data_IF_400148964530
#
_entry.id   IF_400148964530
#
_cell.length_a   1.000
_cell.length_b   1.000
_cell.length_c   1.000
_cell.angle_alpha   90.00
_cell.angle_beta   90.00
_cell.angle_gamma   90.00
#
_symmetry.space_group_name_H-M   'P 1'
#
loop_
_entity.id
_entity.type
_entity.pdbx_description
1 polymer ?
#
# COMPACT_ATOMS: atom_id res chain seq x y z
N UNK A 1 2.43 -27.30 27.87
CA UNK A 1 3.04 -25.83 28.58
C UNK A 1 2.73 -26.40 30.14
N UNK A 2 3.56 -26.05 30.65
CA UNK A 2 3.33 -26.24 32.14
C UNK A 2 2.45 -25.07 33.17
N UNK A 3 1.44 -25.77 33.79
CA UNK A 3 0.65 -24.98 34.80
C UNK A 3 2.12 -24.87 36.01
N UNK A 4 2.17 -23.57 36.49
CA UNK A 4 3.00 -23.03 37.57
C UNK A 4 2.31 -23.23 39.22
N UNK A 5 2.28 -24.34 39.36
CA UNK A 5 2.27 -24.49 40.92
C UNK A 5 2.91 -23.90 41.65
N UNK A 6 2.12 -22.58 42.06
CA UNK A 6 3.21 -21.71 43.10
C UNK A 6 3.08 -22.03 44.24
N UNK A 7 4.11 -23.50 44.68
CA UNK A 7 4.43 -24.09 45.82
C UNK A 7 5.13 -22.65 46.92
N UNK A 8 4.28 -22.21 47.45
CA UNK A 8 4.69 -21.34 48.92
C UNK A 8 4.78 -22.74 50.23
N UNK A 9 5.77 -23.35 50.12
CA UNK A 9 6.74 -23.34 51.02
C UNK A 9 5.73 -22.99 52.51
N UNK A 10 5.61 -24.25 53.07
CA UNK A 10 5.72 -24.29 54.91
C UNK A 10 6.71 -23.25 55.77
N UNK A 11 5.82 -22.86 56.61
CA UNK A 11 6.28 -22.51 57.91
C UNK A 11 4.84 -21.54 58.41
N UNK A 12 4.38 -22.08 59.67
CA UNK A 12 4.14 -21.40 61.30
C UNK A 12 2.69 -21.62 61.50
N UNK A 13 2.98 -23.00 62.02
CA UNK A 13 1.72 -22.92 63.01
C UNK A 13 1.77 -22.52 64.69
N UNK A 14 2.66 -21.58 64.04
CA UNK A 14 3.20 -20.27 65.75
C UNK A 14 2.54 -19.17 65.73
N UNK A 15 1.64 -18.42 64.12
CA UNK A 15 0.91 -17.24 64.18
C UNK A 15 -0.72 -17.26 64.91
N UNK A 16 -0.64 -17.82 66.09
CA UNK A 16 -2.07 -17.46 66.71
C UNK A 16 -2.02 -16.31 67.14
N UNK A 17 -3.00 -15.59 66.63
CA UNK A 17 -2.94 -14.15 67.77
C UNK A 17 -4.19 -14.07 68.53
N UNK A 18 -3.21 -14.37 69.56
CA UNK A 18 -4.51 -14.56 70.85
C UNK A 18 -4.72 -13.11 71.20
N UNK A 19 -4.41 -11.58 70.92
CA UNK A 19 -4.95 -10.53 71.14
C UNK A 19 -6.39 -10.35 70.68
N UNK A 20 -7.32 -9.66 71.79
CA UNK A 20 -9.02 -9.33 71.43
C UNK A 20 -8.99 -8.54 70.64
N UNK A 21 -9.44 -9.00 69.12
CA UNK A 21 -10.12 -7.86 68.14
C UNK A 21 -11.09 -7.13 68.61
N UNK A 22 -10.87 -5.65 68.72
CA UNK A 22 -12.10 -4.52 68.91
C UNK A 22 -12.22 -3.56 67.47
N UNK A 23 -13.22 -3.44 67.18
CA UNK A 23 -13.16 -2.37 66.12
C UNK A 23 -13.24 -0.70 66.34
N UNK A 24 -12.94 -0.47 67.79
CA UNK A 24 -13.28 0.89 67.96
C UNK A 24 -12.37 1.45 69.04
N UNK A 25 -10.85 2.01 69.38
CA UNK A 25 -10.27 2.18 69.94
C UNK A 25 -10.96 3.36 71.01
N UNK A 26 -11.49 3.99 70.78
CA UNK A 26 -12.55 5.13 71.66
C UNK A 26 -13.29 4.01 72.74
N UNK A 27 -13.76 2.93 72.43
CA UNK A 27 -14.11 2.48 73.09
C UNK A 27 -13.67 1.94 74.24
N UNK A 28 -12.18 1.28 74.40
CA UNK A 28 -11.30 0.82 74.59
C UNK A 28 -10.48 1.44 76.03
N UNK A 29 -10.52 2.66 75.64
CA UNK A 29 -9.82 3.68 76.14
C UNK A 29 -11.28 3.93 77.16
N UNK A 30 -12.80 4.36 76.54
CA UNK A 30 -13.43 4.43 77.42
C UNK A 30 -13.67 3.96 79.08
N UNK A 31 -13.67 2.22 78.62
CA UNK A 31 -13.48 1.21 79.53
C UNK A 31 -12.36 1.53 80.83
N UNK A 32 -11.03 1.25 79.66
CA UNK A 32 -9.77 1.04 80.83
C UNK A 32 -9.78 2.39 81.59
N UNK A 33 -10.58 3.83 81.33
CA UNK A 33 -10.27 4.69 82.29
C UNK A 33 -11.33 4.35 83.64
N UNK A 34 -12.39 4.03 83.40
CA UNK A 34 -13.50 3.24 84.13
C UNK A 34 -12.96 2.48 84.97
N UNK A 35 -12.20 1.22 84.59
CA UNK A 35 -11.34 0.19 85.29
C UNK A 35 -9.88 0.87 86.30
N UNK A 36 -9.39 2.14 85.75
CA UNK A 36 -8.54 3.27 86.02
C UNK A 36 -9.01 3.64 87.82
N UNK A 37 -10.06 4.17 87.42
CA UNK A 37 -11.02 4.74 88.49
C UNK A 37 -11.20 4.05 89.58
N UNK A 38 -11.52 2.62 89.52
CA UNK A 38 -11.59 1.51 90.62
C UNK A 38 -10.15 1.51 91.33
N UNK A 39 -8.96 0.69 89.98
CA UNK A 39 -8.01 0.74 90.79
C UNK A 39 -7.24 1.67 91.89
N UNK A 40 -7.14 3.42 91.24
CA UNK A 40 -7.05 4.02 92.47
C UNK A 40 -7.68 4.14 93.73
N UNK A 41 -8.73 3.28 93.93
CA UNK A 41 -8.77 2.98 95.20
C UNK A 41 -8.45 1.80 96.13
N UNK A 42 -7.57 1.04 95.21
CA UNK A 42 -7.20 -0.47 95.67
C UNK A 42 -6.41 -0.45 97.15
N UNK A 43 -5.43 1.01 96.89
CA UNK A 43 -4.47 0.85 98.03
C UNK A 43 -5.16 1.95 99.30
N UNK A 44 -6.64 2.22 99.65
CA UNK A 44 -7.22 2.70 100.27
C UNK A 44 -7.31 2.17 102.07
N UNK A 45 -7.05 1.14 101.92
CA UNK A 45 -6.83 0.24 102.93
C UNK A 45 -5.62 0.44 103.72
N UNK A 46 -4.64 -0.05 103.10
CA UNK A 46 -3.34 -0.48 103.90
C UNK A 46 -2.64 1.26 104.66
N UNK A 47 -2.68 0.54 106.13
CA UNK A 47 -2.00 1.61 106.76
C UNK A 47 -0.89 1.65 107.04
N UNK A 48 0.07 0.31 106.46
CA UNK A 48 1.16 -0.17 106.89
C UNK A 48 2.48 0.92 106.04
N UNK A 49 1.95 0.91 104.71
CA UNK A 49 2.63 1.80 104.33
C UNK A 49 3.07 3.30 104.03
N UNK A 50 4.04 3.85 104.18
CA UNK A 50 3.46 5.41 104.18
C UNK A 50 3.06 5.98 102.61
N UNK A 51 2.78 6.92 102.91
CA UNK A 51 1.85 7.74 101.80
C UNK A 51 2.55 8.12 100.13
N UNK A 52 3.97 8.54 100.83
CA UNK A 52 4.65 8.50 99.45
C UNK A 52 5.19 7.55 98.50
N UNK A 53 5.00 6.18 99.09
CA UNK A 53 5.33 4.55 98.71
C UNK A 53 3.88 4.55 97.95
N UNK A 54 2.87 4.37 98.45
CA UNK A 54 1.40 4.43 98.27
C UNK A 54 0.98 4.89 96.75
N UNK A 55 1.76 5.80 96.49
CA UNK A 55 1.32 7.19 95.20
C UNK A 55 2.40 6.47 93.96
N UNK A 56 3.78 6.14 94.45
CA UNK A 56 4.60 5.76 93.24
C UNK A 56 3.86 4.48 92.98
N UNK A 57 3.47 3.12 93.44
CA UNK A 57 2.81 1.86 93.62
C UNK A 57 1.85 1.81 92.86
N UNK A 58 0.75 3.05 93.08
CA UNK A 58 -0.58 3.81 92.80
C UNK A 58 -0.01 3.78 91.10
N UNK A 59 0.58 4.54 90.52
CA UNK A 59 1.08 4.62 89.16
C UNK A 59 1.93 3.69 88.86
N UNK A 60 2.75 3.13 89.17
CA UNK A 60 3.43 2.06 88.69
C UNK A 60 2.03 1.20 88.16
N UNK A 61 1.12 0.67 89.30
CA UNK A 61 -0.01 -0.25 89.14
C UNK A 61 -0.41 0.35 87.67
N UNK A 62 -1.07 1.50 87.93
CA UNK A 62 -1.79 2.37 86.65
C UNK A 62 -1.50 2.51 85.03
N UNK A 63 0.00 2.75 85.12
CA UNK A 63 0.62 2.63 83.67
C UNK A 63 1.40 1.13 83.51
N UNK A 64 1.58 0.01 84.38
CA UNK A 64 1.30 -1.51 84.06
C UNK A 64 0.02 -1.87 83.40
N UNK A 65 -0.98 -1.59 83.76
CA UNK A 65 -2.52 -2.24 83.93
C UNK A 65 -2.80 -1.60 82.32
N UNK A 66 -2.44 -0.39 81.74
CA UNK A 66 -2.83 0.84 80.76
C UNK A 66 -1.70 -0.40 79.50
N UNK A 67 -0.37 -0.41 79.89
CA UNK A 67 0.36 -0.86 78.97
C UNK A 67 0.27 -2.61 78.69
N UNK A 68 -0.28 -3.06 79.93
CA UNK A 68 -1.18 -4.90 79.57
C UNK A 68 -2.10 -4.83 78.75
N UNK A 69 -2.85 -3.75 78.84
CA UNK A 69 -4.46 -3.97 77.88
C UNK A 69 -4.09 -3.14 76.77
N UNK A 70 -3.56 -2.43 76.25
CA UNK A 70 -2.80 -2.01 74.94
C UNK A 70 -1.56 -2.86 74.18
N UNK A 71 -0.86 -3.81 74.53
CA UNK A 71 -0.33 -5.20 74.50
C UNK A 71 -1.21 -6.39 73.90
N UNK A 72 -2.53 -6.60 74.58
CA UNK A 72 -3.18 -7.53 74.35
C UNK A 72 -4.38 -7.20 74.07
N UNK A 73 -4.46 -5.81 72.97
CA UNK A 73 -5.55 -5.51 72.15
C UNK A 73 -5.23 -5.02 70.69
N UNK A 74 -6.26 -5.60 69.62
CA UNK A 74 -5.91 -5.58 68.26
C UNK A 74 -7.07 -4.60 68.30
N UNK A 75 -6.84 -3.35 67.05
CA UNK A 75 -7.90 -2.59 67.18
C UNK A 75 -8.01 -2.75 65.34
N UNK A 76 -9.19 -3.33 64.52
CA UNK A 76 -9.26 -3.78 63.08
C UNK A 76 -8.04 -4.88 62.58
N UNK A 77 -7.24 -5.69 63.38
CA UNK A 77 -5.92 -6.20 63.14
C UNK A 77 -4.87 -5.34 63.20
N UNK A 78 -4.71 -4.14 63.32
CA UNK A 78 -3.54 -3.31 64.09
C UNK A 78 -3.19 -3.52 65.63
N UNK A 79 -2.50 -3.31 65.72
CA UNK A 79 -1.87 -3.39 67.23
C UNK A 79 -1.81 -1.49 67.23
N UNK A 80 -2.05 -1.68 69.15
CA UNK A 80 -2.83 -0.08 69.47
C UNK A 80 -2.07 0.95 68.84
N UNK A 81 -0.30 1.05 68.76
CA UNK A 81 0.44 2.00 68.74
C UNK A 81 0.02 2.82 66.72
N UNK A 82 -0.57 1.57 66.16
CA UNK A 82 -0.66 1.70 64.57
C UNK A 82 -2.41 2.43 64.14
N UNK A 83 -3.21 1.94 64.89
CA UNK A 83 -3.93 2.06 65.00
C UNK A 83 -4.73 3.46 64.87
N UNK A 84 -5.61 3.72 63.77
CA UNK A 84 -5.77 5.42 64.05
C UNK A 84 -6.96 5.60 64.78
N UNK A 85 -6.32 6.76 65.32
CA UNK A 85 -7.09 7.55 66.21
C UNK A 85 -8.25 8.32 65.70
N UNK A 86 -9.73 8.10 65.56
CA UNK A 86 -10.54 8.28 65.24
C UNK A 86 -10.75 10.03 65.45
N UNK A 87 -9.97 10.14 66.35
CA UNK A 87 -10.32 11.63 66.81
C UNK A 87 -9.24 12.38 65.36
N UNK A 88 -8.27 12.09 64.77
CA UNK A 88 -7.00 12.42 64.14
C UNK A 88 -7.10 12.79 62.21
N UNK A 89 -8.43 12.11 61.90
CA UNK A 89 -8.84 12.73 60.49
C UNK A 89 -8.95 13.98 60.53
N UNK A 90 -7.99 14.36 60.31
CA UNK A 90 -8.15 15.91 59.54
C UNK A 90 -9.59 16.04 59.27
N UNK A 91 -10.34 17.35 60.07
CA UNK A 91 -11.82 17.39 59.83
C UNK A 91 -11.43 18.53 57.98
N UNK A 92 -10.98 17.80 57.02
CA UNK A 92 -11.09 17.87 55.83
C UNK A 92 -12.67 18.26 55.69
N UNK A 93 -12.90 19.91 55.12
CA UNK A 93 -14.38 20.15 54.95
C UNK A 93 -14.78 19.43 53.96
N UNK A 94 -15.11 18.08 53.67
CA UNK A 94 -15.49 17.22 52.40
C UNK A 94 -16.77 17.92 51.91
N UNK A 95 -17.74 18.36 52.86
CA UNK A 95 -18.54 19.10 52.22
C UNK A 95 -18.68 20.32 51.46
N UNK A 96 -17.37 21.29 51.88
CA UNK A 96 -17.15 22.42 50.77
C UNK A 96 -16.84 21.77 49.69
N UNK A 97 -15.53 21.21 50.13
CA UNK A 97 -15.00 20.49 48.82
C UNK A 97 -15.80 19.70 47.79
N UNK A 98 -17.13 18.95 48.10
CA UNK A 98 -18.12 18.15 47.70
C UNK A 98 -18.93 19.36 46.66
N UNK A 99 -19.43 20.25 47.80
CA UNK A 99 -19.86 21.73 46.91
C UNK A 99 -19.41 22.27 45.62
N UNK A 100 -18.24 22.52 46.03
CA UNK A 100 -17.13 23.05 44.73
C UNK A 100 -16.91 21.98 43.55
N UNK A 101 -16.92 20.93 43.85
CA UNK A 101 -16.68 20.31 42.46
C UNK A 101 -18.33 20.25 42.06
N UNK A 102 -19.19 19.94 42.75
CA UNK A 102 -20.36 19.71 42.39
C UNK A 102 -20.94 20.90 41.38
N UNK A 103 -20.64 22.16 41.99
CA UNK A 103 -20.76 23.41 40.99
C UNK A 103 -19.86 23.54 39.99
N UNK A 104 -18.87 23.42 39.66
CA UNK A 104 -17.60 23.17 38.72
C UNK A 104 -18.27 22.38 37.75
N UNK A 105 -18.53 21.32 38.02
CA UNK A 105 -18.70 19.97 36.95
C UNK A 105 -20.41 20.34 36.42
N UNK A 106 -21.44 21.24 37.07
CA UNK A 106 -22.18 21.59 36.51
C UNK A 106 -22.45 22.58 36.11
N UNK A 107 -21.34 23.91 35.83
CA UNK A 107 -20.96 25.13 35.22
C UNK A 107 -20.42 24.52 33.84
N UNK A 108 -19.74 23.36 33.62
CA UNK A 108 -18.55 22.81 33.21
C UNK A 108 -19.85 21.91 32.31
N UNK A 109 -20.73 21.39 32.18
CA UNK A 109 -21.36 20.57 31.92
C UNK A 109 -22.35 21.61 30.88
N UNK A 110 -23.02 22.68 31.50
CA UNK A 110 -23.84 23.86 30.91
C UNK A 110 -22.78 24.52 29.42
N UNK A 111 -21.83 25.19 30.06
CA UNK A 111 -20.97 26.02 28.94
C UNK A 111 -19.69 25.23 27.87
N UNK A 112 -19.47 24.38 28.60
CA UNK A 112 -18.33 23.56 27.64
C UNK A 112 -18.73 22.65 26.40
N UNK A 113 -20.28 22.41 26.41
CA UNK A 113 -20.77 21.93 24.97
C UNK A 113 -21.19 23.01 24.05
N UNK A 114 -21.27 24.11 24.72
CA UNK A 114 -21.77 25.55 24.07
C UNK A 114 -20.72 26.33 23.39
N UNK A 115 -19.44 25.87 23.96
CA UNK A 115 -18.34 26.27 23.33
C UNK A 115 -17.10 25.57 22.48
N UNK A 116 -17.69 24.43 22.63
CA UNK A 116 -16.86 23.39 21.83
C UNK A 116 -17.61 23.18 20.86
N UNK A 117 -18.82 23.43 20.23
CA UNK A 117 -19.89 23.44 18.97
C UNK A 117 -19.63 24.11 17.60
N UNK A 118 -19.61 25.23 18.52
CA UNK A 118 -18.56 26.40 17.42
C UNK A 118 -17.65 25.96 16.60
N UNK A 119 -16.37 25.60 17.30
CA UNK A 119 -15.47 25.05 16.94
C UNK A 119 -15.45 23.75 15.87
N UNK A 120 -16.17 22.82 16.22
CA UNK A 120 -16.47 21.55 15.66
C UNK A 120 -17.17 21.75 14.59
N UNK A 121 -18.05 22.76 14.47
CA UNK A 121 -19.03 23.21 13.14
C UNK A 121 -18.11 24.01 12.17
N UNK A 122 -17.05 24.89 12.32
CA UNK A 122 -16.33 25.52 11.86
C UNK A 122 -15.42 24.75 11.39
N UNK A 123 -14.56 23.86 12.54
CA UNK A 123 -13.81 22.89 11.37
C UNK A 123 -14.50 21.82 10.29
N UNK A 124 -15.56 21.20 10.60
CA UNK A 124 -16.14 20.69 9.60
C UNK A 124 -16.32 21.62 8.39
N UNK A 125 -17.19 22.42 8.70
CA UNK A 125 -17.06 23.39 7.28
C UNK A 125 -16.17 23.67 6.37
N UNK A 126 -15.07 23.85 7.17
CA UNK A 126 -13.56 24.04 6.49
C UNK A 126 -13.17 22.97 5.71
N UNK A 127 -13.52 21.58 5.91
CA UNK A 127 -13.27 20.57 5.70
C UNK A 127 -14.23 20.68 4.45
N UNK A 128 -15.24 20.73 4.40
CA UNK A 128 -16.15 20.59 3.26
C UNK A 128 -15.63 21.45 2.42
N UNK A 129 -15.30 22.72 2.97
CA UNK A 129 -15.07 23.94 1.57
C UNK A 129 -13.68 23.29 0.65
N UNK A 130 -13.07 22.47 1.83
CA UNK A 130 -11.81 21.84 1.08
C UNK A 130 -12.11 20.65 0.30
N UNK A 131 -12.85 20.25 0.57
CA UNK A 131 -13.55 18.97 -0.07
C UNK A 131 -14.02 19.33 -1.75
N UNK A 132 -14.60 20.48 -1.56
CA UNK A 132 -15.11 21.22 -2.98
C UNK A 132 -14.25 21.35 -3.59
N UNK A 133 -13.14 22.20 -3.37
CA UNK A 133 -11.78 22.61 -3.88
C UNK A 133 -11.34 21.26 -5.14
N UNK A 134 -10.74 19.89 -4.16
CA UNK A 134 -10.89 18.83 -4.85
C UNK A 134 -11.74 18.41 -6.14
N UNK A 135 -12.61 18.42 -5.89
CA UNK A 135 -13.78 18.05 -6.97
C UNK A 135 -13.62 18.91 -8.51
N UNK A 136 -13.28 19.65 -8.45
CA UNK A 136 -13.14 21.04 -9.46
C UNK A 136 -11.70 20.82 -9.63
N UNK A 137 -10.69 20.00 -9.15
CA UNK A 137 -9.24 19.99 -9.37
C UNK A 137 -8.78 18.48 -10.92
N UNK A 138 -9.73 18.10 -10.62
CA UNK A 138 -9.95 16.85 -11.17
C UNK A 138 -10.68 16.72 -12.66
N UNK A 139 -10.47 17.32 -13.67
CA UNK A 139 -10.85 16.56 -14.94
C UNK A 139 -10.10 15.77 -15.28
N UNK A 140 -11.11 14.44 -15.69
CA UNK A 140 -10.49 13.79 -17.00
C UNK A 140 -9.77 14.46 -18.42
N UNK A 141 -8.59 13.40 -18.08
CA UNK A 141 -7.69 14.00 -19.06
C UNK A 141 -8.40 12.82 -20.77
N UNK A 142 -9.11 14.02 -21.40
CA UNK A 142 -9.88 13.60 -22.32
C UNK A 142 -8.66 13.35 -23.47
N UNK A 143 -8.28 11.68 -24.10
CA UNK A 143 -7.84 10.96 -24.49
C UNK A 143 -8.17 10.87 -25.94
N UNK A 144 -7.79 12.15 -26.71
CA UNK A 144 -8.08 12.21 -28.24
C UNK A 144 -7.60 11.38 -28.62
N UNK A 145 -7.69 10.46 -30.23
CA UNK A 145 -7.01 10.12 -31.06
C UNK A 145 -6.27 10.63 -32.12
N UNK A 146 -4.64 10.16 -31.71
CA UNK A 146 -4.43 11.18 -32.83
C UNK A 146 -4.87 10.88 -34.28
N UNK A 147 -4.81 12.40 -34.95
CA UNK A 147 -5.41 12.44 -36.06
C UNK A 147 -4.44 11.96 -37.32
N UNK A 148 -3.47 11.97 -37.16
CA UNK A 148 -2.28 11.77 -37.98
C UNK A 148 -2.63 9.81 -38.14
N UNK A 149 -2.72 9.38 -36.69
CA UNK A 149 -3.04 7.73 -36.91
C UNK A 149 -4.19 7.29 -37.98
N UNK A 150 -5.54 8.16 -37.39
CA UNK A 150 -6.90 8.12 -38.20
C UNK A 150 -6.84 8.22 -39.76
N UNK A 151 -5.73 9.10 -40.43
CA UNK A 151 -5.56 9.83 -41.59
C UNK A 151 -4.31 8.13 -41.94
N UNK A 152 -3.74 7.93 -41.49
CA UNK A 152 -3.21 6.63 -42.04
C UNK A 152 -3.77 5.07 -41.72
N UNK A 153 -4.76 5.34 -41.13
CA UNK A 153 -5.66 3.97 -40.85
C UNK A 153 -6.51 4.07 -41.84
N UNK A 154 -7.20 5.22 -42.27
CA UNK A 154 -8.05 5.64 -43.69
C UNK A 154 -7.61 5.00 -45.08
N UNK A 155 -6.08 5.80 -45.10
CA UNK A 155 -5.41 5.38 -46.04
C UNK A 155 -4.93 3.98 -46.53
N UNK A 156 -4.61 3.16 -45.34
CA UNK A 156 -4.41 1.73 -45.96
C UNK A 156 -5.45 1.16 -45.57
N UNK A 157 -6.87 1.37 -45.37
CA UNK A 157 -8.09 1.05 -45.32
C UNK A 157 -8.43 1.01 -46.83
N UNK A 158 -8.26 2.04 -47.36
CA UNK A 158 -8.34 2.37 -48.98
C UNK A 158 -7.65 1.42 -49.33
N UNK A 159 -6.46 1.49 -49.74
CA UNK A 159 -5.36 0.86 -50.42
C UNK A 159 -5.82 -0.51 -50.48
N UNK A 160 -5.62 -1.01 -49.12
CA UNK A 160 -5.38 -2.57 -49.01
C UNK A 160 -6.64 -3.44 -50.29
N UNK A 161 -8.05 -2.95 -50.25
CA UNK A 161 -8.76 -3.87 -51.48
C UNK A 161 -8.05 -3.64 -52.74
N UNK A 162 -7.31 -2.91 -53.49
CA UNK A 162 -6.81 -2.60 -54.79
C UNK A 162 -5.82 -3.33 -55.11
N UNK A 163 -4.89 -3.61 -54.02
CA UNK A 163 -3.68 -4.06 -53.74
C UNK A 163 -3.78 -5.80 -53.76
N UNK A 164 -4.97 -6.20 -53.41
CA UNK A 164 -5.41 -7.44 -52.80
C UNK A 164 -6.09 -7.86 -54.34
N UNK A 165 -6.93 -7.16 -54.74
CA UNK A 165 -7.34 -7.15 -56.57
C UNK A 165 -6.42 -7.42 -57.58
N UNK A 166 -5.27 -6.48 -57.65
CA UNK A 166 -3.98 -6.80 -58.17
C UNK A 166 -3.47 -8.10 -58.13
N UNK A 167 -2.98 -8.30 -56.83
CA UNK A 167 -2.44 -9.38 -56.49
C UNK A 167 -3.36 -10.78 -57.44
N UNK A 168 -4.37 -11.08 -56.86
CA UNK A 168 -5.53 -11.96 -56.96
C UNK A 168 -5.39 -12.05 -58.62
N UNK A 169 -5.56 -11.13 -59.37
CA UNK A 169 -5.35 -10.75 -60.87
C UNK A 169 -3.84 -11.41 -61.82
N UNK A 170 -3.00 -11.19 -60.90
CA UNK A 170 -1.70 -11.51 -61.58
C UNK A 170 -1.53 -12.77 -60.84
N UNK A 171 -1.59 -13.23 -60.04
CA UNK A 171 -1.58 -14.67 -59.72
C UNK A 171 -2.74 -15.61 -60.58
N UNK A 172 -3.76 -15.03 -61.32
CA UNK A 172 -4.43 -15.59 -62.04
C UNK A 172 -4.09 -15.69 -63.46
N UNK A 173 -3.22 -14.71 -64.04
CA UNK A 173 -2.09 -14.20 -65.32
C UNK A 173 -1.11 -15.26 -65.15
N UNK A 174 -1.03 -15.04 -64.03
CA UNK A 174 0.69 -15.85 -64.25
C UNK A 174 0.64 -17.78 -64.72
N UNK A 175 -0.20 -17.64 -63.78
CA UNK A 175 -0.96 -19.78 -64.19
C UNK A 175 -1.37 -19.91 -66.00
N UNK A 176 -2.12 -18.69 -66.39
CA UNK A 176 -2.46 -18.88 -67.91
C UNK A 176 -1.30 -18.57 -68.97
N UNK A 177 -0.36 -17.95 -68.88
CA UNK A 177 0.75 -17.57 -69.04
C UNK A 177 1.89 -18.56 -68.94
N UNK A 178 1.64 -19.41 -67.71
CA UNK A 178 2.68 -20.69 -67.81
C UNK A 178 2.15 -21.81 -68.54
N UNK A 179 1.03 -22.07 -68.47
CA UNK A 179 0.24 -22.73 -69.71
C UNK A 179 0.50 -22.84 -70.93
N UNK A 180 0.70 -21.38 -71.30
CA UNK A 180 0.93 -20.90 -72.81
C UNK A 180 2.14 -21.49 -73.15
N UNK A 181 3.15 -20.98 -72.67
CA UNK A 181 4.27 -21.02 -72.51
C UNK A 181 4.79 -22.62 -72.68
N UNK A 182 4.12 -23.35 -71.93
CA UNK A 182 4.03 -25.21 -71.43
C UNK A 182 3.99 -25.40 -72.91
N UNK A 183 2.87 -25.18 -73.28
CA UNK A 183 2.17 -25.76 -74.75
C UNK A 183 2.95 -25.47 -76.25
N UNK A 184 3.78 -23.87 -76.21
CA UNK A 184 4.62 -23.38 -77.24
C UNK A 184 5.62 -24.58 -76.83
N UNK A 185 6.47 -24.49 -75.50
CA UNK A 185 7.37 -25.41 -75.38
C UNK A 185 7.36 -26.52 -76.26
N UNK A 186 5.93 -27.54 -75.69
CA UNK A 186 5.21 -28.97 -76.32
C UNK A 186 5.79 -29.12 -77.55
N UNK A 187 5.04 -27.93 -78.60
CA UNK A 187 5.20 -27.46 -80.39
C UNK A 187 6.51 -27.34 -80.42
N UNK A 188 7.23 -26.72 -80.25
CA UNK A 188 8.84 -26.20 -80.54
C UNK A 188 9.71 -28.27 -80.19
N UNK A 189 8.96 -28.59 -79.37
CA UNK A 189 10.14 -30.00 -78.97
C UNK A 189 9.33 -31.14 -79.77
N UNK A 190 8.67 -31.35 -80.64
CA UNK A 190 8.01 -32.17 -81.55
C UNK A 190 8.89 -32.19 -82.80
N UNK A 191 8.67 -33.49 -83.26
CA UNK A 191 9.70 -33.81 -84.28
C UNK A 191 8.26 -33.44 -85.39
N UNK A 192 8.98 -32.80 -86.67
CA UNK A 192 8.16 -32.55 -87.72
C UNK A 192 7.79 -33.85 -87.99
N UNK A 193 6.51 -33.59 -88.83
CA UNK A 193 6.11 -35.18 -89.73
C UNK A 193 5.80 -35.36 -90.45
N UNK A 194 6.78 -36.69 -90.89
CA UNK A 194 7.26 -37.22 -91.86
C UNK A 194 6.63 -36.24 -93.54
N UNK A 195 5.24 -36.10 -93.65
CA UNK A 195 5.12 -35.39 -94.77
C UNK A 195 5.45 -34.12 -94.64
N UNK A 196 5.76 -33.29 -93.60
CA UNK A 196 6.81 -32.18 -93.14
C UNK A 196 7.76 -32.29 -93.81
N UNK A 197 8.71 -33.23 -93.64
CA UNK A 197 9.58 -33.53 -93.84
C UNK A 197 10.11 -33.50 -95.37
N UNK A 198 9.11 -34.10 -96.09
CA UNK A 198 9.13 -34.66 -97.42
C UNK A 198 8.78 -33.32 -98.44
N UNK A 199 7.96 -32.52 -97.76
CA UNK A 199 7.66 -30.99 -98.73
C UNK A 199 8.79 -30.26 -98.36
N UNK A 200 9.63 -30.80 -96.76
CA UNK A 200 10.56 -29.22 -97.36
C UNK A 200 11.77 -30.11 -97.44
N UNK A 201 11.78 -31.20 -98.36
CA UNK A 201 12.68 -32.07 -99.07
C UNK A 201 12.47 -31.57 -100.50
N UNK A 202 11.46 -31.93 -100.56
CA UNK A 202 11.19 -31.29 -102.22
C UNK A 202 11.24 -29.84 -102.65
N UNK A 203 10.94 -29.37 -101.40
CA UNK A 203 11.18 -27.38 -101.57
C UNK A 203 12.78 -27.04 -101.54
N UNK A 204 12.91 -27.48 -100.57
CA UNK A 204 14.20 -26.92 -100.25
C UNK A 204 15.34 -27.93 -100.05
N UNK A 205 15.29 -29.77 -100.37
CA UNK A 205 15.66 -30.39 -100.60
C UNK A 205 16.82 -30.22 -102.11
N UNK A 206 17.92 -29.57 -102.50
CA UNK A 206 18.81 -30.14 -103.76
C UNK A 206 19.26 -31.39 -103.74
N UNK A 207 19.17 -32.39 -104.30
CA UNK A 207 20.05 -33.29 -104.88
C UNK A 207 20.64 -33.25 -106.24
N UNK A 208 22.26 -33.18 -106.40
CA UNK A 208 22.54 -33.70 -107.81
C UNK A 208 24.17 -32.69 -107.64
N UNK A 209 25.37 -33.16 -107.56
CA UNK A 209 26.32 -33.64 -107.70
C UNK A 209 26.65 -32.66 -109.10
N UNK A 210 27.39 -31.44 -109.54
CA UNK A 210 28.00 -31.27 -110.51
C UNK A 210 29.38 -30.36 -110.47
N UNK A 211 30.22 -30.39 -110.88
CA UNK A 211 31.64 -29.34 -110.88
C UNK A 211 31.81 -28.04 -110.56
N UNK A 212 33.07 -27.80 -109.29
CA UNK A 212 33.76 -26.79 -109.25
C UNK A 212 33.05 -25.53 -108.67
N UNK A 213 34.12 -24.52 -108.51
CA UNK A 213 34.94 -24.16 -107.43
C UNK A 213 34.89 -23.62 -105.86
N UNK A 214 35.01 -23.78 -104.58
CA UNK A 214 35.04 -23.62 -103.65
C UNK A 214 35.16 -22.08 -103.58
N UNK A 215 34.53 -20.91 -103.22
CA UNK A 215 34.76 -19.42 -102.87
C UNK A 215 34.43 -19.48 -101.01
N UNK A 216 35.84 -18.83 -100.40
CA UNK A 216 35.61 -17.98 -98.91
C UNK A 216 34.59 -17.85 -97.72
N UNK A 217 34.91 -18.61 -96.82
CA UNK A 217 34.02 -18.40 -95.71
C UNK A 217 34.61 -17.05 -95.41
N UNK A 218 33.92 -15.85 -95.70
CA UNK A 218 33.76 -14.77 -95.41
C UNK A 218 32.37 -14.18 -95.19
N UNK A 219 32.21 -13.69 -93.75
CA UNK A 219 31.31 -12.74 -93.78
C UNK A 219 29.89 -13.06 -94.06
N UNK A 220 28.97 -13.15 -93.15
CA UNK A 220 27.62 -12.75 -92.59
C UNK A 220 27.37 -12.53 -90.84
N UNK A 221 28.12 -11.91 -90.31
CA UNK A 221 27.75 -12.14 -89.30
C UNK A 221 26.71 -10.74 -89.34
N UNK A 222 25.07 -11.47 -89.38
CA UNK A 222 24.05 -10.39 -89.39
C UNK A 222 23.39 -10.50 -88.12
N UNK A 223 23.78 -9.15 -87.46
CA UNK A 223 23.24 -8.53 -86.52
C UNK A 223 21.81 -9.26 -86.13
N UNK A 224 22.04 -9.71 -84.47
CA UNK A 224 20.50 -10.15 -84.01
C UNK A 224 20.77 -9.55 -82.88
N UNK A 225 20.08 -8.20 -82.53
CA UNK A 225 20.00 -7.43 -81.27
C UNK A 225 18.15 -7.09 -81.35
N UNK A 226 17.54 -7.90 -80.54
CA UNK A 226 16.16 -7.35 -80.13
C UNK A 226 16.08 -6.27 -79.26
N UNK A 227 14.88 -5.59 -79.63
CA UNK A 227 13.94 -4.44 -78.73
C UNK A 227 14.43 -4.13 -77.46
N UNK A 228 15.45 -4.52 -76.66
CA UNK A 228 15.57 -4.15 -75.23
C UNK A 228 15.71 -2.80 -75.20
N UNK A 229 16.03 -1.10 -75.77
CA UNK A 229 16.94 -0.46 -75.23
C UNK A 229 15.79 0.61 -75.25
N UNK A 230 14.54 0.78 -75.69
CA UNK A 230 13.18 1.59 -76.30
C UNK A 230 12.44 1.10 -74.72
N UNK A 231 12.35 0.17 -73.78
CA UNK A 231 11.48 0.16 -73.20
C UNK A 231 12.16 0.98 -71.65
N UNK A 232 13.14 0.72 -71.49
CA UNK A 232 14.10 1.05 -70.42
C UNK A 232 14.05 2.18 -70.23
N UNK A 233 14.51 2.88 -71.02
CA UNK A 233 14.68 4.34 -71.28
C UNK A 233 13.08 5.11 -70.58
N UNK A 234 11.67 4.54 -71.36
CA UNK A 234 10.78 5.76 -70.83
C UNK A 234 10.26 4.98 -68.97
N UNK A 235 10.75 4.18 -68.10
CA UNK A 235 10.96 4.31 -67.23
C UNK A 235 11.36 5.10 -66.46
N UNK A 236 12.87 5.58 -66.90
CA UNK A 236 14.06 6.10 -66.00
C UNK A 236 13.35 7.42 -65.35
N UNK A 237 12.86 8.28 -66.66
CA UNK A 237 12.56 9.63 -66.54
C UNK A 237 11.32 10.16 -65.71
N UNK A 238 9.94 9.32 -65.29
CA UNK A 238 9.04 9.19 -64.52
C UNK A 238 9.92 9.31 -62.82
N UNK A 239 10.55 8.72 -62.50
CA UNK A 239 10.55 8.39 -60.90
C UNK A 239 12.02 9.67 -60.08
N UNK A 240 11.79 10.94 -60.45
CA UNK A 240 12.78 11.93 -59.79
C UNK A 240 12.13 13.15 -59.46
N UNK A 241 11.46 13.39 -58.74
CA UNK A 241 11.08 14.79 -57.78
C UNK A 241 12.58 15.14 -56.86
N UNK A 242 13.21 16.19 -57.28
CA UNK A 242 13.86 17.19 -56.54
C UNK A 242 13.64 17.80 -55.33
N UNK A 243 14.58 17.47 -54.13
CA UNK A 243 14.10 17.89 -52.58
C UNK A 243 14.53 18.97 -52.34
N UNK A 244 13.52 19.89 -52.01
CA UNK A 244 14.06 21.18 -51.74
C UNK A 244 14.52 21.43 -50.29
N UNK A 245 16.18 22.08 -50.28
CA UNK A 245 16.90 22.18 -49.47
C UNK A 245 16.51 22.55 -48.16
N UNK A 246 16.43 22.43 -46.65
CA UNK A 246 16.09 23.15 -45.37
C UNK A 246 17.14 23.63 -45.24
N UNK A 247 17.32 25.18 -44.74
CA UNK A 247 18.15 25.51 -43.90
C UNK A 247 18.66 24.80 -42.86
N UNK A 248 20.30 25.48 -42.33
CA UNK A 248 20.87 25.03 -41.41
C UNK A 248 20.45 25.59 -39.93
N UNK A 249 20.33 24.76 -38.90
CA UNK A 249 20.65 25.38 -37.62
C UNK A 249 21.53 25.92 -37.27
N UNK A 250 21.73 27.47 -36.65
CA UNK A 250 22.83 27.71 -35.84
C UNK A 250 22.97 27.28 -34.42
N UNK A 251 24.10 26.59 -34.20
CA UNK A 251 24.63 26.15 -32.71
C UNK A 251 25.45 27.39 -32.57
N UNK A 252 24.83 27.36 -30.86
CA UNK A 252 25.58 28.47 -29.64
C UNK A 252 26.21 29.45 -29.89
N UNK A 253 25.37 30.14 -28.13
CA UNK A 253 26.41 30.84 -27.68
C UNK A 253 24.97 30.99 -26.23
N UNK A 254 26.26 30.52 -25.36
CA UNK A 254 27.05 31.17 -24.20
C UNK A 254 26.49 31.87 -22.94
N UNK A 255 26.65 31.05 -21.95
CA UNK A 255 26.20 31.74 -20.72
C UNK A 255 27.75 32.48 -20.43
N UNK A 256 27.64 33.69 -19.24
CA UNK A 256 27.10 33.97 -18.22
C UNK A 256 26.40 35.47 -17.89
N UNK A 257 25.71 35.21 -16.95
CA UNK A 257 25.67 35.77 -15.26
C UNK A 257 24.36 35.69 -14.24
#
# INVERSE_FOLDING_TARGET
MATVETESSSSDETNQEYRVQIRSKKQVVGQMNKYKDILKSALRGQTEITEDTKRVLLEELLANFEAAVQENVLVNGHPWEEAPDVEEDEDVDLGSLLDDTIVETTRRRRTYPRQILPHVVHSLKAERKLMGLYEHAVKPQEVFKDPDQESIMGDLSAAAPGMVKQAIQVIKSINTLQKQAEGLCEILNMKPSHATLEIHREVFGYNGQSDAPLPAAGAAERNKQPIKRAVEEAAATDCYVPLAKKPDCPAGEGEPE
#
